data_IF_753161769181
#
_entry.id   IF_753161769181
#
_cell.length_a   1.000
_cell.length_b   1.000
_cell.length_c   1.000
_cell.angle_alpha   90.00
_cell.angle_beta   90.00
_cell.angle_gamma   90.00
#
_symmetry.space_group_name_H-M   'P 1'
#
loop_
_entity.id
_entity.type
_entity.pdbx_description
1 polymer ?
#
# COMPACT_ATOMS: atom_id res chain seq x y z
N UNK A 1 -2.13 -29.73 -1.52
CA UNK A 1 -1.19 -29.53 -0.85
C UNK A 1 -0.07 -28.05 -1.12
N UNK A 2 -0.03 -27.25 -2.29
CA UNK A 2 0.60 -26.35 -3.31
C UNK A 2 0.01 -25.47 -2.33
N UNK A 3 -1.78 -25.03 -2.55
CA UNK A 3 -2.16 -24.04 -1.74
C UNK A 3 -2.25 -23.68 -0.60
N UNK A 4 -1.95 -24.63 0.03
CA UNK A 4 -1.97 -24.57 1.49
C UNK A 4 -0.54 -23.67 1.79
N UNK A 5 0.71 -24.28 1.19
CA UNK A 5 1.91 -23.76 1.27
C UNK A 5 1.60 -22.45 1.25
N UNK A 6 1.42 -21.73 -0.19
CA UNK A 6 1.18 -20.30 -1.04
C UNK A 6 0.72 -19.83 -0.25
N UNK A 7 -0.24 -20.00 0.86
CA UNK A 7 -0.92 -19.34 1.68
C UNK A 7 -0.26 -19.16 2.99
N UNK A 8 0.64 -20.07 3.52
CA UNK A 8 1.22 -20.03 4.64
C UNK A 8 2.55 -18.82 4.02
N UNK A 9 3.26 -18.90 2.95
CA UNK A 9 3.78 -17.89 2.29
C UNK A 9 2.88 -16.49 2.36
N UNK A 10 1.57 -16.59 1.92
CA UNK A 10 1.04 -15.11 1.69
C UNK A 10 1.12 -14.85 3.58
N UNK A 11 0.79 -15.50 4.25
CA UNK A 11 0.39 -14.85 5.96
C UNK A 11 2.03 -14.40 6.41
N UNK A 12 3.01 -15.05 6.09
CA UNK A 12 4.13 -15.09 5.84
C UNK A 12 4.94 -13.32 5.88
N UNK A 13 4.51 -13.17 4.58
CA UNK A 13 4.24 -12.21 4.15
C UNK A 13 3.66 -11.17 4.78
N UNK A 14 2.47 -11.32 5.02
CA UNK A 14 1.57 -10.27 6.08
C UNK A 14 2.47 -9.90 7.47
N UNK A 15 2.49 -10.61 8.22
CA UNK A 15 3.64 -10.58 9.21
C UNK A 15 4.99 -9.90 9.08
N UNK A 16 5.88 -9.71 8.04
CA UNK A 16 6.68 -9.16 7.95
C UNK A 16 6.66 -7.89 7.63
N UNK A 17 5.85 -7.78 6.67
CA UNK A 17 4.99 -6.13 6.22
C UNK A 17 4.61 -5.53 7.23
N UNK A 18 4.25 -6.18 8.29
CA UNK A 18 3.09 -5.26 9.39
C UNK A 18 3.97 -5.24 10.35
N UNK A 19 5.60 -6.13 10.71
CA UNK A 19 6.51 -6.00 11.80
C UNK A 19 7.37 -4.68 11.27
N UNK A 20 7.76 -4.42 9.67
CA UNK A 20 7.94 -3.07 9.30
C UNK A 20 7.53 -1.50 9.46
N UNK A 21 6.08 -2.16 9.22
CA UNK A 21 5.35 -0.83 9.36
C UNK A 21 5.18 -0.53 10.99
N UNK A 22 4.88 -1.15 11.51
CA UNK A 22 5.51 -1.08 13.09
C UNK A 22 6.64 -0.60 13.55
N UNK A 23 7.36 -1.01 12.81
CA UNK A 23 9.05 -0.49 13.47
C UNK A 23 9.03 0.46 12.75
N UNK A 24 9.12 1.24 11.55
CA UNK A 24 8.88 2.36 10.97
C UNK A 24 7.93 3.18 11.88
N UNK A 25 6.85 3.07 12.08
CA UNK A 25 5.81 3.28 13.25
C UNK A 25 6.74 4.36 14.44
N UNK A 26 7.18 3.06 15.23
CA UNK A 26 7.77 3.32 16.68
C UNK A 26 9.06 3.88 16.36
N UNK A 27 9.99 3.68 15.32
CA UNK A 27 10.86 4.59 15.45
C UNK A 27 11.51 4.76 13.76
N UNK A 28 11.36 6.12 13.06
CA UNK A 28 11.62 6.06 11.70
C UNK A 28 13.00 6.16 11.37
N UNK A 29 14.01 6.31 12.33
CA UNK A 29 15.89 6.09 12.26
C UNK A 29 16.30 4.46 12.04
N UNK A 30 15.78 4.05 13.47
CA UNK A 30 16.62 2.59 13.21
C UNK A 30 15.25 1.53 12.38
N UNK A 31 14.06 2.09 12.31
CA UNK A 31 13.01 1.52 11.40
C UNK A 31 13.85 1.59 9.63
N UNK A 32 14.43 3.00 9.14
CA UNK A 32 14.89 2.87 8.13
C UNK A 32 16.66 1.98 8.13
N UNK A 33 17.29 2.63 8.91
CA UNK A 33 18.58 1.50 8.99
C UNK A 33 18.38 0.00 8.91
N UNK A 34 17.25 -0.84 9.30
CA UNK A 34 17.38 -2.30 9.75
C UNK A 34 16.63 -2.35 8.24
N UNK A 35 15.68 -1.72 7.46
CA UNK A 35 15.14 -2.04 6.01
C UNK A 35 16.29 -1.47 5.11
N UNK A 36 17.58 -1.00 5.40
CA UNK A 36 18.50 -0.69 4.42
C UNK A 36 17.91 0.58 3.67
N UNK A 37 17.19 1.35 3.95
CA UNK A 37 16.72 2.36 3.58
C UNK A 37 17.80 3.84 3.59
N UNK A 38 17.47 4.32 2.98
CA UNK A 38 18.66 5.96 2.97
C UNK A 38 17.48 6.94 2.53
N UNK A 39 17.56 7.86 3.69
CA UNK A 39 16.44 9.45 2.96
C UNK A 39 16.59 9.93 2.13
N UNK A 40 18.19 9.83 1.49
CA UNK A 40 18.34 11.05 0.43
C UNK A 40 18.30 10.07 -0.54
N UNK A 41 17.51 8.57 -0.89
CA UNK A 41 17.18 7.68 -1.44
C UNK A 41 15.91 7.85 -2.17
N UNK A 42 14.81 8.53 -0.92
CA UNK A 42 13.73 8.27 -1.10
C UNK A 42 12.91 9.06 -2.45
N UNK A 43 13.69 9.68 -3.18
CA UNK A 43 12.88 10.23 -5.02
C UNK A 43 12.88 8.65 -5.68
N UNK A 44 14.02 7.85 -5.64
CA UNK A 44 14.05 6.53 -6.62
C UNK A 44 13.28 5.58 -5.45
N UNK A 45 13.16 5.44 -4.27
CA UNK A 45 12.04 4.48 -3.72
C UNK A 45 11.12 4.93 -4.05
N UNK A 46 10.53 6.12 -4.60
CA UNK A 46 9.06 6.46 -4.44
C UNK A 46 8.84 5.99 -5.94
N UNK A 47 9.66 5.98 -7.01
CA UNK A 47 9.68 6.01 -8.61
C UNK A 47 9.43 4.31 -8.39
N UNK A 48 10.14 3.21 -7.71
CA UNK A 48 10.17 2.12 -7.58
C UNK A 48 8.78 1.80 -7.31
N UNK A 49 8.23 2.49 -5.99
CA UNK A 49 7.11 1.83 -5.44
C UNK A 49 6.28 2.47 -6.50
N UNK A 50 5.84 3.21 -7.45
CA UNK A 50 4.82 3.72 -8.21
C UNK A 50 4.69 2.49 -9.26
N UNK A 51 6.34 2.12 -10.20
CA UNK A 51 6.69 2.03 -10.80
C UNK A 51 5.59 0.11 -10.51
N UNK A 52 6.01 -0.49 -9.48
CA UNK A 52 5.25 -1.72 -8.49
C UNK A 52 3.66 -1.81 -8.83
N UNK A 53 3.62 -0.78 -8.27
CA UNK A 53 2.16 -0.42 -8.28
C UNK A 53 0.99 -0.32 -9.46
N UNK A 54 1.58 0.27 -10.88
CA UNK A 54 1.27 0.19 -11.68
C UNK A 54 1.34 -0.88 -12.52
N UNK A 55 2.75 -2.15 -11.97
CA UNK A 55 2.47 -3.38 -12.42
C UNK A 55 1.39 -4.40 -11.55
N UNK A 56 1.39 -3.96 -10.26
CA UNK A 56 0.07 -4.91 -9.57
C UNK A 56 -1.41 -3.93 -10.30
N UNK A 57 -1.83 -3.10 -10.93
CA UNK A 57 -2.51 -2.40 -11.32
C UNK A 57 -2.93 -3.24 -12.45
N UNK A 58 -2.35 -3.29 -13.62
CA UNK A 58 -2.27 -3.70 -14.82
C UNK A 58 -2.42 -4.77 -14.70
N UNK A 59 -1.57 -5.98 -13.96
CA UNK A 59 -2.23 -7.49 -13.80
C UNK A 59 -3.72 -7.33 -13.05
N UNK A 60 -4.15 -6.77 -12.43
CA UNK A 60 -5.04 -6.37 -11.70
C UNK A 60 -6.46 -6.61 -13.02
N UNK A 61 -6.45 -5.20 -13.83
CA UNK A 61 -6.96 -5.12 -14.95
C UNK A 61 -6.89 -6.33 -15.85
N UNK A 62 -5.94 -7.01 -16.11
CA UNK A 62 -5.60 -7.79 -16.94
C UNK A 62 -6.37 -9.36 -16.72
N UNK A 63 -6.17 -9.70 -15.25
CA UNK A 63 -6.56 -10.75 -14.63
C UNK A 63 -8.74 -10.30 -14.42
N UNK A 64 -8.39 -9.33 -14.35
CA UNK A 64 -10.22 -8.80 -14.54
C UNK A 64 -10.85 -9.63 -13.36
N UNK A 65 -10.50 -9.72 -11.89
CA UNK A 65 -10.76 -10.40 -10.82
C UNK A 65 -11.33 -9.19 -9.99
N UNK A 66 -12.65 -8.94 -9.34
CA UNK A 66 -13.02 -7.80 -8.07
C UNK A 66 -12.70 -8.12 -7.11
N UNK A 67 -12.41 -9.33 -6.44
CA UNK A 67 -11.43 -9.35 -5.46
C UNK A 67 -10.29 -8.79 -5.44
N UNK A 68 -9.27 -9.13 -6.72
CA UNK A 68 -8.16 -7.96 -6.74
C UNK A 68 -8.36 -6.86 -6.66
N UNK A 69 -9.01 -6.46 -7.38
CA UNK A 69 -9.14 -4.76 -7.53
C UNK A 69 -9.29 -4.45 -6.19
N UNK A 70 -10.15 -5.00 -5.19
CA UNK A 70 -10.61 -4.42 -4.05
C UNK A 70 -9.56 -4.26 -2.92
N UNK A 71 -8.35 -5.46 -2.92
CA UNK A 71 -7.09 -5.51 -2.17
C UNK A 71 -6.34 -4.18 -2.69
N UNK A 72 -6.11 -4.21 -4.41
CA UNK A 72 -5.55 -2.87 -4.63
C UNK A 72 -5.49 -1.57 -3.82
N UNK A 73 -6.81 -1.14 -4.72
CA UNK A 73 -8.01 -0.19 -4.19
C UNK A 73 -7.79 -0.15 -2.83
N UNK A 74 -7.66 -0.36 -1.48
CA UNK A 74 -7.74 -0.72 -0.47
C UNK A 74 -6.63 -0.45 0.20
N UNK A 75 -5.47 -0.91 -0.84
CA UNK A 75 -3.89 -0.31 -0.52
C UNK A 75 -3.62 0.78 -0.71
N UNK A 76 -4.21 1.41 -1.95
CA UNK A 76 -4.01 2.60 -2.50
C UNK A 76 -4.35 4.03 -1.38
N UNK A 77 -6.28 3.48 -0.75
CA UNK A 77 -6.65 4.38 -0.24
C UNK A 77 -5.69 4.34 1.30
N UNK A 78 -5.11 3.14 2.13
CA UNK A 78 -4.20 3.49 2.97
C UNK A 78 -3.53 4.58 2.98
N UNK A 79 -2.64 4.49 1.71
CA UNK A 79 -1.38 5.31 1.56
C UNK A 79 -1.77 6.67 1.08
N UNK A 80 -2.87 6.81 0.40
CA UNK A 80 -3.09 8.15 0.25
C UNK A 80 -4.06 8.63 1.47
N UNK A 81 -4.67 7.60 2.52
CA UNK A 81 -4.84 8.47 3.78
C UNK A 81 -3.76 8.79 4.94
N UNK A 82 -2.82 7.91 4.61
CA UNK A 82 -1.51 7.77 5.62
C UNK A 82 -0.80 9.25 5.00
N UNK A 83 -0.74 9.74 3.88
CA UNK A 83 -0.02 10.55 3.39
C UNK A 83 -0.70 11.86 3.98
N UNK A 84 -2.24 11.74 3.77
CA UNK A 84 -2.92 13.00 4.12
C UNK A 84 -2.81 13.43 5.24
N UNK A 85 -2.61 12.50 6.15
CA UNK A 85 -2.39 12.46 7.80
C UNK A 85 -0.82 13.45 8.35
N UNK A 86 -0.31 12.52 7.35
CA UNK A 86 1.68 12.93 7.49
C UNK A 86 2.10 14.19 7.29
N UNK A 87 1.21 14.65 5.82
CA UNK A 87 1.20 15.75 4.88
C UNK A 87 0.63 17.10 6.22
N UNK A 88 -0.74 17.06 6.25
CA UNK A 88 -1.41 17.23 7.37
C UNK A 88 -1.00 18.31 8.76
N UNK A 89 -0.17 16.67 9.68
CA UNK A 89 0.34 17.25 10.74
C UNK A 89 1.47 18.39 10.33
N UNK A 90 2.12 17.91 9.33
CA UNK A 90 3.32 19.12 8.95
C UNK A 90 3.25 20.22 8.32
N UNK A 91 2.08 20.71 8.72
CA UNK A 91 1.54 21.95 8.19
C UNK A 91 2.10 22.09 6.52
N UNK A 92 1.87 21.08 5.80
CA UNK A 92 2.16 21.06 4.31
C UNK A 92 0.57 20.43 3.50
N UNK A 93 0.59 20.91 1.84
CA UNK A 93 -0.77 20.81 1.25
C UNK A 93 -0.89 18.97 1.25
N UNK A 94 -2.22 18.40 1.71
CA UNK A 94 -2.63 17.59 1.58
C UNK A 94 -3.63 16.82 0.83
N UNK A 95 -4.36 17.77 0.10
CA UNK A 95 -6.16 17.18 -0.09
C UNK A 95 -5.76 16.62 -1.64
N UNK A 96 -4.44 16.39 -2.23
CA UNK A 96 -4.57 15.17 -3.29
C UNK A 96 -4.40 14.07 -2.66
N UNK A 97 -3.67 13.29 -1.57
CA UNK A 97 -3.73 12.06 -1.05
C UNK A 97 -5.18 11.98 -0.61
N UNK A 98 -5.63 13.32 0.53
CA UNK A 98 -6.76 12.89 0.97
C UNK A 98 -8.11 12.44 -0.26
N UNK A 99 -8.00 13.51 -1.45
CA UNK A 99 -9.12 13.34 -2.67
C UNK A 99 -8.88 11.52 -3.07
N UNK A 100 -7.14 11.45 -3.47
CA UNK A 100 -7.44 10.14 -4.11
C UNK A 100 -7.49 9.13 -3.01
N UNK A 101 -7.15 8.94 -1.80
CA UNK A 101 -7.42 7.94 -0.81
C UNK A 101 -8.85 7.50 -0.57
N UNK A 102 -9.88 8.55 -0.71
CA UNK A 102 -11.26 8.75 -0.82
C UNK A 102 -11.92 7.97 -1.78
N UNK A 103 -11.07 8.25 -3.43
CA UNK A 103 -11.81 7.90 -3.83
C UNK A 103 -11.18 6.60 -4.25
N UNK A 104 -10.38 6.12 -4.01
CA UNK A 104 -10.00 4.53 -4.22
C UNK A 104 -10.71 4.06 -2.96
N UNK A 105 -11.11 4.49 -1.59
CA UNK A 105 -12.00 3.88 -0.80
C UNK A 105 -12.83 3.47 -1.22
N UNK A 106 -13.83 4.41 -2.13
CA UNK A 106 -15.06 4.55 -2.60
C UNK A 106 -15.18 2.95 -3.76
N UNK A 107 -14.21 3.40 -4.68
CA UNK A 107 -13.99 2.15 -5.60
C UNK A 107 -13.68 0.52 -5.18
N UNK A 108 -12.94 0.57 -4.07
CA UNK A 108 -12.89 -0.45 -3.01
C UNK A 108 -14.32 -0.77 -2.84
N UNK A 109 -15.21 -0.26 -2.08
CA UNK A 109 -16.37 -0.04 -2.01
C UNK A 109 -17.69 -0.91 -3.11
N UNK A 110 -17.08 -0.06 -4.01
CA UNK A 110 -18.32 -0.19 -5.54
C UNK A 110 -17.39 -1.83 -6.05
N UNK A 111 -15.97 -2.23 -6.13
CA UNK A 111 -15.60 -3.75 -6.19
C UNK A 111 -16.06 -4.61 -5.31
N UNK A 112 -16.56 -4.52 -4.02
CA UNK A 112 -16.90 -5.62 -2.59
C UNK A 112 -17.95 -5.78 -3.47
N UNK A 113 -19.03 -4.79 -3.94
CA UNK A 113 -20.38 -5.17 -4.11
C UNK A 113 -20.55 -6.24 -5.28
N UNK A 114 -19.38 -5.58 -6.33
CA UNK A 114 -19.75 -6.54 -7.61
C UNK A 114 -19.31 -7.89 -7.23
N UNK A 115 -18.37 -7.81 -6.20
CA UNK A 115 -17.71 -9.61 -5.98
C UNK A 115 -18.83 -10.47 -5.42
N UNK A 116 -19.97 -10.05 -4.68
CA UNK A 116 -21.30 -10.23 -4.49
C UNK A 116 -22.27 -10.39 -5.62
#
# INVERSE_FOLDING_TARGET
MIDAFLNYIAWGLVIILAGITVLLALNKQTGLALIQHRPEMLPQAMLVRYAGMTVLALITAWIGAPRVLFGVLLAVSVIGFGDAFIYRRADHPFWLHLIVGGAALFCAFLSLIAMN
#
